data_IF_568986732768
#
_entry.id   IF_568986732768
#
_cell.length_a   1.000
_cell.length_b   1.000
_cell.length_c   1.000
_cell.angle_alpha   90.00
_cell.angle_beta   90.00
_cell.angle_gamma   90.00
#
_symmetry.space_group_name_H-M   'P 1'
#
loop_
_entity.id
_entity.type
_entity.pdbx_description
1 polymer ?
#
# COMPACT_ATOMS: atom_id res chain seq x y z
N UNK A 1 -12.44 12.75 -14.01
CA UNK A 1 -13.63 12.41 -12.64
C UNK A 1 -12.74 11.22 -11.66
N UNK A 2 -12.17 11.66 -10.71
CA UNK A 2 -11.10 10.45 -10.21
C UNK A 2 -12.10 9.62 -9.44
N UNK A 3 -11.81 8.47 -9.63
CA UNK A 3 -12.54 7.34 -8.94
C UNK A 3 -11.77 7.06 -7.85
N UNK A 4 -12.26 7.76 -6.37
CA UNK A 4 -12.19 7.38 -4.75
C UNK A 4 -12.12 5.81 -5.14
N UNK A 5 -10.60 5.31 -4.26
CA UNK A 5 -10.16 4.24 -4.20
C UNK A 5 -11.50 3.63 -2.92
N UNK A 6 -12.69 2.55 -3.30
CA UNK A 6 -13.59 1.99 -3.04
C UNK A 6 -12.72 1.32 -1.69
N UNK A 7 -13.13 1.32 -0.37
CA UNK A 7 -12.74 0.14 -0.11
C UNK A 7 -13.45 -1.28 0.02
N UNK A 8 -12.49 -2.29 -0.44
CA UNK A 8 -13.23 -3.43 -0.65
C UNK A 8 -14.29 -4.05 0.40
N UNK A 9 -14.84 -5.02 -0.13
CA UNK A 9 -16.44 -5.89 0.28
C UNK A 9 -15.90 -6.18 1.83
N UNK A 10 -14.50 -7.44 1.25
CA UNK A 10 -14.11 -7.90 2.65
C UNK A 10 -13.35 -6.98 3.46
N UNK A 11 -12.90 -5.72 3.48
CA UNK A 11 -12.28 -4.20 4.85
C UNK A 11 -14.28 -4.48 5.21
N UNK A 12 -15.03 -3.60 4.02
CA UNK A 12 -16.20 -3.23 5.15
C UNK A 12 -17.03 -3.95 6.17
N UNK A 13 -17.13 -5.41 5.39
CA UNK A 13 -17.38 -6.52 6.76
C UNK A 13 -16.08 -6.75 7.74
N UNK A 14 -15.05 -6.67 7.50
CA UNK A 14 -14.02 -6.77 8.78
C UNK A 14 -14.28 -5.38 9.79
N UNK A 15 -14.16 -4.31 9.00
CA UNK A 15 -14.90 -3.33 10.40
C UNK A 15 -15.99 -3.14 10.86
N UNK A 16 -17.16 -4.05 10.12
CA UNK A 16 -18.37 -4.29 11.39
C UNK A 16 -17.90 -4.97 12.16
N UNK A 17 -17.05 -5.78 12.47
CA UNK A 17 -16.16 -7.09 13.84
C UNK A 17 -15.65 -6.00 14.52
N UNK A 18 -15.38 -4.74 14.20
CA UNK A 18 -14.16 -4.36 14.76
C UNK A 18 -14.58 -4.25 17.05
N UNK A 19 -13.97 -4.57 17.69
CA UNK A 19 -13.63 -4.18 19.37
C UNK A 19 -13.23 -3.01 19.36
N UNK A 20 -13.52 -2.85 20.56
CA UNK A 20 -12.89 -1.00 20.88
C UNK A 20 -12.34 -2.02 22.53
N UNK A 21 -11.61 -1.59 22.90
CA UNK A 21 -10.46 -1.68 24.17
C UNK A 21 -10.99 -0.48 24.78
N UNK A 22 -11.35 -0.52 25.88
CA UNK A 22 -11.64 0.54 26.89
C UNK A 22 -10.83 0.46 28.44
N UNK A 23 -10.08 1.39 28.55
CA UNK A 23 -9.33 1.87 29.82
C UNK A 23 -9.84 2.01 31.11
N UNK A 24 -10.09 1.76 32.42
CA UNK A 24 -10.66 1.77 33.54
C UNK A 24 -11.26 3.48 33.75
N UNK A 25 -11.17 4.00 32.76
CA UNK A 25 -11.87 5.21 32.98
C UNK A 25 -12.87 5.47 31.95
N UNK A 26 -13.33 4.46 31.18
CA UNK A 26 -14.64 3.72 30.44
C UNK A 26 -14.07 4.88 29.09
N UNK A 27 -12.54 5.18 28.51
CA UNK A 27 -12.28 5.91 27.08
C UNK A 27 -11.78 4.24 26.53
N UNK A 28 -12.02 4.54 24.61
CA UNK A 28 -11.22 3.63 24.04
C UNK A 28 -9.69 4.16 24.22
N UNK A 29 -9.27 3.03 24.33
CA UNK A 29 -7.61 3.10 24.23
C UNK A 29 -7.18 2.17 23.62
N UNK A 30 -7.62 1.28 22.60
CA UNK A 30 -7.10 0.42 21.48
C UNK A 30 -8.33 -0.02 20.71
N UNK A 31 -8.14 -1.07 19.54
CA UNK A 31 -8.90 -1.24 18.83
C UNK A 31 -8.19 -3.08 18.31
N UNK A 32 -9.20 -3.64 18.56
CA UNK A 32 -8.85 -4.94 17.86
C UNK A 32 -10.00 -5.19 16.58
N UNK A 33 -8.74 -5.71 15.96
CA UNK A 33 -9.25 -6.17 14.71
C UNK A 33 -8.81 -7.40 14.46
N UNK A 34 -9.26 -8.51 13.83
CA UNK A 34 -8.35 -9.95 13.26
C UNK A 34 -7.76 -9.61 12.34
N UNK A 35 -6.70 -10.61 12.39
CA UNK A 35 -5.60 -10.52 11.55
C UNK A 35 -5.96 -10.08 9.95
N UNK A 36 -7.05 -10.72 9.15
CA UNK A 36 -7.48 -10.57 8.01
C UNK A 36 -7.63 -9.30 7.77
N UNK A 37 -8.49 -8.16 8.83
CA UNK A 37 -9.16 -7.39 8.71
C UNK A 37 -7.99 -5.97 8.70
N UNK A 38 -7.24 -6.44 9.64
CA UNK A 38 -5.95 -5.25 9.88
C UNK A 38 -4.93 -5.51 8.29
N UNK A 39 -4.85 -6.26 7.70
CA UNK A 39 -4.11 -6.33 6.43
C UNK A 39 -4.86 -5.81 5.72
N UNK A 40 -6.26 -6.25 5.30
CA UNK A 40 -7.21 -5.28 4.69
C UNK A 40 -7.35 -4.26 4.69
N UNK A 41 -7.11 -3.11 5.67
CA UNK A 41 -6.90 -2.33 6.13
C UNK A 41 -5.95 -1.13 5.52
N UNK A 42 -4.48 -1.89 6.12
CA UNK A 42 -3.43 -1.70 5.53
C UNK A 42 -3.13 -1.46 4.22
N UNK A 43 -3.62 -2.66 3.20
CA UNK A 43 -3.89 -2.71 1.72
C UNK A 43 -4.43 -1.28 1.31
N UNK A 44 -5.42 -0.91 2.05
CA UNK A 44 -6.40 -0.13 1.79
C UNK A 44 -6.03 1.04 1.40
N UNK A 45 -5.05 1.18 2.82
CA UNK A 45 -3.94 2.73 2.99
C UNK A 45 -3.00 2.90 1.74
N UNK A 46 -2.71 1.53 1.67
CA UNK A 46 -1.73 1.15 0.50
C UNK A 46 -2.25 2.03 -0.51
N UNK A 47 -3.38 1.23 -1.71
CA UNK A 47 -3.73 1.68 -2.24
C UNK A 47 -4.31 3.47 -2.57
N UNK A 48 -4.62 4.10 -1.22
CA UNK A 48 -4.99 5.41 -1.52
C UNK A 48 -3.64 6.31 -1.96
N UNK A 49 -2.39 6.11 -0.41
CA UNK A 49 -0.96 6.71 -1.11
C UNK A 49 -0.60 6.71 -2.55
N UNK A 50 -0.56 5.50 -3.04
CA UNK A 50 -0.22 5.00 -4.07
C UNK A 50 -1.02 5.58 -5.45
N UNK A 51 -2.51 5.94 -5.29
CA UNK A 51 -2.75 6.85 -6.10
C UNK A 51 -2.79 7.93 -6.28
N UNK A 52 -2.62 8.61 -4.86
CA UNK A 52 -1.37 10.41 -4.40
C UNK A 52 -0.52 10.04 -5.54
N UNK A 53 0.48 9.62 -4.83
CA UNK A 53 1.70 9.42 -5.79
C UNK A 53 1.44 9.59 -7.57
N UNK A 54 0.83 8.86 -7.98
CA UNK A 54 0.49 8.46 -9.18
C UNK A 54 -0.10 10.04 -10.22
N UNK A 55 -1.27 10.06 -9.03
CA UNK A 55 -1.84 11.71 -9.64
C UNK A 55 -0.97 12.91 -9.21
N UNK A 56 -0.12 12.87 -8.63
CA UNK A 56 1.12 14.12 -8.30
C UNK A 56 2.04 14.02 -9.35
N UNK A 57 2.67 12.62 -9.57
CA UNK A 57 3.26 12.14 -10.95
C UNK A 57 2.62 12.37 -12.47
N UNK A 58 1.48 12.32 -12.80
CA UNK A 58 0.44 11.70 -13.88
C UNK A 58 0.76 12.74 -15.32
N UNK A 59 1.98 14.21 -15.14
CA UNK A 59 2.43 15.39 -16.09
C UNK A 59 3.34 14.49 -16.31
N UNK A 60 4.18 14.33 -15.53
CA UNK A 60 5.34 13.95 -15.94
C UNK A 60 5.48 12.29 -16.62
N UNK A 61 4.79 11.29 -15.66
CA UNK A 61 4.54 10.15 -16.16
C UNK A 61 3.86 10.48 -17.64
N UNK A 62 2.88 10.86 -18.31
CA UNK A 62 2.25 11.63 -20.11
C UNK A 62 3.16 11.88 -20.47
N UNK A 63 4.86 12.04 -20.26
CA UNK A 63 5.85 13.10 -20.86
C UNK A 63 6.31 11.69 -21.32
N UNK A 64 6.07 10.88 -21.60
CA UNK A 64 6.73 9.34 -21.54
C UNK A 64 8.02 8.63 -20.72
N UNK A 65 8.40 7.37 -21.04
CA UNK A 65 9.12 6.81 -19.93
C UNK A 65 10.23 7.44 -19.41
N UNK A 66 11.20 8.02 -20.37
CA UNK A 66 12.22 8.72 -20.21
C UNK A 66 12.14 9.52 -19.23
N UNK A 67 10.96 10.76 -20.07
CA UNK A 67 10.84 11.87 -18.94
C UNK A 67 10.67 11.88 -17.47
N UNK A 68 9.83 10.56 -17.56
CA UNK A 68 9.18 10.11 -16.75
C UNK A 68 10.35 9.45 -15.36
N UNK A 69 11.70 9.28 -15.78
CA UNK A 69 13.00 8.80 -15.14
C UNK A 69 12.80 6.77 -14.98
N UNK A 70 11.83 6.67 -16.06
CA UNK A 70 11.13 5.23 -16.14
C UNK A 70 12.66 4.83 -16.60
N UNK A 71 13.22 2.97 -16.25
CA UNK A 71 14.49 2.50 -16.54
C UNK A 71 13.81 1.45 -17.62
N UNK A 72 14.63 1.19 -18.32
CA UNK A 72 14.07 -0.47 -19.04
C UNK A 72 14.27 -1.69 -17.56
N UNK A 73 13.50 -2.39 -18.55
CA UNK A 73 13.47 -3.51 -17.28
C UNK A 73 14.28 -4.26 -17.25
N UNK A 74 14.97 -5.07 -18.68
CA UNK A 74 16.32 -5.96 -18.54
C UNK A 74 17.52 -4.60 -18.41
N UNK A 75 17.54 -3.90 -18.31
CA UNK A 75 18.98 -3.07 -17.73
C UNK A 75 18.87 -3.17 -16.10
N UNK A 76 17.44 -3.06 -15.42
CA UNK A 76 17.28 -3.64 -13.83
C UNK A 76 17.23 -4.70 -13.16
N UNK A 77 16.81 -5.58 -14.31
CA UNK A 77 17.06 -6.95 -13.88
C UNK A 77 18.30 -7.40 -13.57
N UNK A 78 19.16 -7.51 -14.07
CA UNK A 78 20.89 -7.51 -13.90
C UNK A 78 21.09 -7.38 -12.95
N UNK A 79 20.96 -6.25 -12.34
CA UNK A 79 21.61 -5.59 -11.26
C UNK A 79 20.59 -6.48 -9.97
N UNK A 80 19.82 -6.97 -10.29
CA UNK A 80 18.69 -7.19 -9.10
C UNK A 80 18.66 -8.76 -8.96
N UNK A 81 19.40 -9.70 -10.21
CA UNK A 81 19.73 -10.81 -10.18
C UNK A 81 21.36 -10.93 -9.31
N UNK A 82 22.15 -10.02 -9.80
CA UNK A 82 23.42 -10.18 -9.22
C UNK A 82 23.40 -9.61 -7.45
N UNK A 83 22.25 -8.76 -7.09
CA UNK A 83 22.29 -8.45 -5.17
C UNK A 83 21.50 -9.56 -4.68
N UNK A 84 20.53 -10.56 -5.05
CA UNK A 84 20.54 -11.92 -4.75
C UNK A 84 21.35 -12.16 -4.49
N UNK A 85 22.32 -13.02 -5.66
CA UNK A 85 23.05 -13.93 -5.21
C UNK A 85 24.24 -13.64 -4.04
N UNK A 86 25.04 -12.48 -4.14
CA UNK A 86 25.41 -12.05 -3.12
C UNK A 86 24.71 -11.93 -1.89
N UNK A 87 23.49 -11.97 -1.45
CA UNK A 87 22.40 -12.01 0.10
C UNK A 87 22.77 -13.32 0.10
N UNK A 88 23.42 -14.52 -0.97
CA UNK A 88 23.05 -15.68 -0.20
C UNK A 88 24.56 -16.41 0.02
N UNK A 89 25.59 -15.83 -0.12
CA UNK A 89 27.14 -16.52 0.20
C UNK A 89 27.55 -15.72 1.63
N UNK A 90 26.82 -14.95 2.42
CA UNK A 90 27.05 -14.32 3.81
C UNK A 90 25.84 -14.89 4.34
#
# INVERSE_FOLDING_TARGET
MTRQAQPSKGLLEALESVQFVVDRDGRPSGVFLDAAGWESLLDWVDDLEDRALVQGMAQRLRAGPVKSGGLRWDDLAQGWRRNRNTSREN
#
